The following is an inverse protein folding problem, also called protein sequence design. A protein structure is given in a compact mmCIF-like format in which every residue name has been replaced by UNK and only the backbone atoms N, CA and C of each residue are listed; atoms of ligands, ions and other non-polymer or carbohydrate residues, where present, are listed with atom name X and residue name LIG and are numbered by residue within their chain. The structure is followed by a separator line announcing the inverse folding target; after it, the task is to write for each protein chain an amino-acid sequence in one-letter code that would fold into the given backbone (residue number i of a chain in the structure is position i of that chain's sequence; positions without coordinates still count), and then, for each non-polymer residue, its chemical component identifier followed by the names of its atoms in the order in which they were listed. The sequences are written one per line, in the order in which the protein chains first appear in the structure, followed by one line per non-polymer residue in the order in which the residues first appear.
data_IF_371722318420
#
_entry.id   IF_371722318420
#
_cell.length_a   1.000
_cell.length_b   1.000
_cell.length_c   1.000
_cell.angle_alpha   90.00
_cell.angle_beta   90.00
_cell.angle_gamma   90.00
#
_symmetry.space_group_name_H-M   'P 1'
#
loop_
_entity.id
_entity.type
_entity.pdbx_description
1 polymer ?
#
# COMPACT_ATOMS: atom_id res chain seq x y z
N UNK A 1 -15.96 13.35 21.45
CA UNK A 1 -15.18 12.41 20.08
C UNK A 1 -14.46 13.45 19.71
N UNK A 2 -12.93 13.50 19.50
CA UNK A 2 -12.01 12.91 20.28
C UNK A 2 -10.93 14.12 19.79
N UNK A 3 -10.00 14.81 20.83
CA UNK A 3 -9.22 15.36 20.45
C UNK A 3 -7.91 15.30 19.94
N UNK A 4 -8.15 14.20 18.71
CA UNK A 4 -6.75 13.56 18.27
C UNK A 4 -6.70 14.44 17.05
N UNK A 5 -5.35 14.88 17.45
CA UNK A 5 -4.63 15.78 16.12
C UNK A 5 -4.00 15.28 15.23
N UNK A 6 -3.31 13.54 15.72
CA UNK A 6 -2.41 13.04 14.68
C UNK A 6 -2.86 11.35 14.82
N UNK A 7 -2.91 10.95 13.41
CA UNK A 7 -3.38 9.58 13.39
C UNK A 7 -3.14 8.99 12.38
N UNK A 8 -2.47 7.70 12.39
CA UNK A 8 -1.70 6.84 11.47
C UNK A 8 -2.74 5.61 11.19
N UNK A 9 -3.49 5.42 9.93
CA UNK A 9 -3.86 4.15 9.84
C UNK A 9 -3.32 3.08 8.58
N UNK A 10 -3.24 2.03 9.35
CA UNK A 10 -2.74 0.41 8.23
C UNK A 10 -4.29 -0.05 8.28
N UNK A 11 -4.53 -0.17 6.73
CA UNK A 11 -5.34 -1.20 6.42
C UNK A 11 -5.01 -1.96 5.50
N UNK A 12 -5.21 -3.41 5.70
CA UNK A 12 -5.23 -4.29 4.65
C UNK A 12 -6.35 -4.69 4.01
N UNK A 13 -7.11 -5.12 3.01
CA UNK A 13 -8.51 -5.74 2.75
C UNK A 13 -8.48 -6.53 1.68
N UNK A 14 -9.59 -7.25 1.53
CA UNK A 14 -9.64 -8.13 0.26
C UNK A 14 -10.64 -7.66 -0.26
N UNK A 15 -11.13 -7.23 -1.47
CA UNK A 15 -12.54 -6.29 -2.35
C UNK A 15 -12.44 -7.56 -3.23
N UNK A 16 -13.76 -7.49 -4.23
CA UNK A 16 -14.26 -7.84 -5.45
C UNK A 16 -13.99 -6.99 -6.08
N UNK A 17 -14.37 -6.02 -6.51
CA UNK A 17 -13.92 -4.98 -7.74
C UNK A 17 -13.47 -3.52 -6.99
N UNK A 18 -12.97 -3.44 -6.05
CA UNK A 18 -12.27 -1.75 -5.85
C UNK A 18 -11.37 -1.72 -4.83
N UNK A 19 -11.07 -0.42 -4.78
CA UNK A 19 -9.81 -0.28 -4.03
C UNK A 19 -10.27 0.57 -2.49
N UNK A 20 -9.67 1.01 -1.31
CA UNK A 20 -9.92 2.04 -0.57
C UNK A 20 -9.16 2.95 -0.98
N UNK A 21 -10.04 3.95 -1.92
CA UNK A 21 -9.67 5.14 -2.82
C UNK A 21 -9.53 6.45 -1.83
N UNK A 22 -9.13 7.64 -2.03
CA UNK A 22 -9.07 8.78 -0.98
C UNK A 22 -10.61 9.38 -0.70
N UNK A 23 -11.54 8.93 -1.58
CA UNK A 23 -12.90 9.56 -1.14
C UNK A 23 -13.30 9.03 0.23
N UNK A 24 -12.75 7.31 -0.06
CA UNK A 24 -13.26 6.73 1.26
C UNK A 24 -12.80 7.34 2.42
N UNK A 25 -11.31 7.30 2.30
CA UNK A 25 -10.77 7.98 3.22
C UNK A 25 -11.32 9.17 3.94
N UNK A 26 -11.57 10.11 2.92
CA UNK A 26 -12.02 11.44 3.44
C UNK A 26 -13.71 11.52 3.88
N UNK A 27 -14.52 10.85 3.17
CA UNK A 27 -15.71 10.93 3.47
C UNK A 27 -15.99 10.21 5.34
N UNK A 28 -14.69 8.95 5.36
CA UNK A 28 -15.28 7.87 6.25
C UNK A 28 -14.17 8.56 7.68
N UNK A 29 -13.22 9.13 7.37
CA UNK A 29 -11.95 9.32 8.64
C UNK A 29 -11.86 11.08 8.89
N UNK A 30 -11.85 11.66 7.73
CA UNK A 30 -11.12 13.18 7.93
C UNK A 30 -12.47 13.96 8.14
N UNK A 31 -13.59 14.34 7.21
CA UNK A 31 -14.49 14.76 7.34
C UNK A 31 -15.23 14.66 8.82
N UNK A 32 -14.64 13.09 9.72
CA UNK A 32 -15.21 13.20 10.80
C UNK A 32 -14.26 13.18 12.23
N UNK A 33 -13.02 13.84 12.01
CA UNK A 33 -12.54 14.29 12.60
C UNK A 33 -11.79 15.54 12.58
N UNK A 34 -12.70 16.99 13.09
CA UNK A 34 -12.07 17.87 12.38
C UNK A 34 -11.04 18.49 13.00
N UNK A 35 -10.22 18.02 14.38
CA UNK A 35 -8.98 18.45 14.81
C UNK A 35 -7.95 17.81 13.93
N UNK A 36 -7.99 17.09 13.60
CA UNK A 36 -7.17 16.45 13.00
C UNK A 36 -5.91 16.91 11.80
N UNK A 37 -5.07 17.45 12.61
CA UNK A 37 -4.34 18.07 11.76
C UNK A 37 -3.20 17.26 11.22
N UNK A 38 -2.65 15.76 11.51
CA UNK A 38 -1.71 15.09 10.89
C UNK A 38 -2.46 13.74 10.94
N UNK A 39 -2.97 13.50 9.16
CA UNK A 39 -3.15 12.18 8.41
C UNK A 39 -2.15 11.26 8.43
N UNK A 40 -1.85 10.26 8.41
CA UNK A 40 -0.81 9.52 7.81
C UNK A 40 -1.71 8.28 7.15
N UNK A 41 -1.82 7.62 6.07
CA UNK A 41 -2.37 5.89 6.27
C UNK A 41 -0.93 5.28 5.26
N UNK A 42 -1.25 4.15 5.14
CA UNK A 42 -1.03 2.97 3.88
C UNK A 42 -2.30 1.71 4.11
N UNK A 43 -2.67 1.99 3.02
CA UNK A 43 -3.64 0.84 2.54
C UNK A 43 -3.03 0.21 1.60
N UNK A 44 -3.88 -1.18 1.69
CA UNK A 44 -3.21 -2.50 1.05
C UNK A 44 -4.82 -3.02 0.65
N UNK A 45 -4.95 -3.14 -0.45
CA UNK A 45 -6.14 -3.79 -1.06
C UNK A 45 -5.73 -5.02 -1.92
N UNK A 46 -6.14 -6.36 -2.39
CA UNK A 46 -6.40 -7.44 -3.44
C UNK A 46 -7.93 -6.62 -3.83
N UNK A 47 -7.69 -7.04 -4.62
CA UNK A 47 -9.10 -6.75 -5.90
C UNK A 47 -8.66 -8.51 -6.48
N UNK A 48 -9.97 -8.86 -6.74
CA UNK A 48 -10.52 -10.00 -7.78
C UNK A 48 -10.81 -9.45 -8.70
N UNK A 49 -10.44 -9.79 -10.34
CA UNK A 49 -10.52 -9.16 -11.14
C UNK A 49 -11.62 -10.28 -12.21
N UNK A 50 -12.37 -11.16 -11.43
CA UNK A 50 -13.18 -12.35 -11.99
C UNK A 50 -14.11 -11.54 -12.95
N UNK A 51 -14.55 -10.26 -12.76
CA UNK A 51 -15.83 -9.57 -13.38
C UNK A 51 -14.87 -7.98 -14.01
N UNK A 52 -14.07 -8.02 -13.82
CA UNK A 52 -13.10 -6.84 -14.60
C UNK A 52 -12.18 -6.82 -15.50
N UNK A 53 -12.44 -6.47 -16.36
CA UNK A 53 -11.08 -6.51 -17.64
C UNK A 53 -9.62 -6.21 -16.88
N UNK A 54 -9.32 -5.48 -16.37
CA UNK A 54 -8.05 -4.54 -15.82
C UNK A 54 -7.92 -4.05 -15.05
N UNK A 55 -6.48 -4.26 -14.06
CA UNK A 55 -6.57 -3.55 -12.67
C UNK A 55 -6.90 -2.15 -12.48
N UNK A 56 -6.85 -1.26 -11.64
CA UNK A 56 -6.88 0.39 -11.74
C UNK A 56 -5.11 1.03 -12.01
N UNK A 57 -4.88 1.76 -12.67
CA UNK A 57 -3.95 2.11 -12.78
C UNK A 57 -2.93 2.73 -11.86
N UNK A 58 -2.02 2.44 -11.52
CA UNK A 58 -1.32 3.88 -10.52
C UNK A 58 -1.57 5.49 -10.25
N UNK A 59 -2.01 5.62 -11.79
CA UNK A 59 -2.67 7.24 -12.34
C UNK A 59 -3.95 7.63 -11.58
N UNK A 60 -4.65 6.47 -11.75
CA UNK A 60 -6.47 6.41 -11.53
C UNK A 60 -6.33 6.67 -10.24
N UNK A 61 -5.48 5.79 -8.97
CA UNK A 61 -5.48 5.59 -7.99
C UNK A 61 -5.20 7.21 -7.60
N UNK A 62 -4.21 7.56 -8.09
CA UNK A 62 -3.47 9.16 -7.32
C UNK A 62 -4.23 10.13 -7.15
N UNK A 63 -4.98 9.97 -8.34
CA UNK A 63 -6.18 10.88 -9.55
C UNK A 63 -7.21 11.13 -8.10
N UNK A 64 -7.40 9.60 -7.49
CA UNK A 64 -8.54 9.67 -6.30
C UNK A 64 -8.13 10.51 -4.94
N UNK A 65 -6.88 11.26 -4.89
CA UNK A 65 -6.12 11.91 -3.59
C UNK A 65 -5.81 12.81 -3.93
N UNK A 66 -6.16 13.55 -4.80
CA UNK A 66 -6.28 14.78 -5.83
C UNK A 66 -6.43 15.97 -4.47
N UNK A 67 -7.37 15.79 -3.33
CA UNK A 67 -7.77 17.24 -2.39
C UNK A 67 -7.14 16.52 -1.42
N UNK A 68 -5.82 15.68 -0.87
CA UNK A 68 -5.63 15.18 0.46
C UNK A 68 -4.15 16.40 0.43
N UNK A 69 -4.44 17.37 0.90
CA UNK A 69 -4.03 18.15 2.29
C UNK A 69 -2.51 17.49 2.29
N UNK A 70 -1.23 17.97 2.30
CA UNK A 70 -0.18 17.75 2.86
C UNK A 70 0.48 16.28 2.62
N UNK A 71 0.50 15.71 2.04
CA UNK A 71 1.19 14.12 1.73
C UNK A 71 1.36 14.08 0.10
N UNK A 72 2.79 13.71 -0.07
CA UNK A 72 3.31 12.38 -1.56
C UNK A 72 2.48 11.55 -1.07
N UNK A 73 1.29 11.39 -1.86
CA UNK A 73 0.47 9.96 -1.96
C UNK A 73 1.66 9.19 -2.82
N UNK A 74 1.97 7.92 -2.23
CA UNK A 74 2.61 7.02 -3.73
C UNK A 74 1.55 5.80 -3.26
N UNK A 75 1.31 5.37 -5.06
CA UNK A 75 0.47 4.14 -5.25
C UNK A 75 1.79 3.32 -6.06
N UNK A 76 1.47 1.75 -6.14
CA UNK A 76 1.71 1.27 -7.04
C UNK A 76 0.81 -0.25 -6.78
N UNK A 77 0.49 -0.59 -8.21
CA UNK A 77 -0.73 -1.81 -8.61
C UNK A 77 0.62 -3.00 -8.96
N UNK A 78 0.21 -4.28 -8.18
CA UNK A 78 0.59 -5.91 -8.74
C UNK A 78 -0.31 -6.16 -9.45
N UNK A 79 -0.18 -6.69 -10.57
CA UNK A 79 -1.32 -7.47 -11.37
C UNK A 79 -0.50 -9.47 -11.27
N UNK A 80 -1.88 -10.47 -10.01
CA UNK A 80 -1.35 -11.49 -10.51
C UNK A 80 -2.20 -12.37 -11.46
N UNK A 81 -1.57 -12.59 -12.85
CA UNK A 81 -3.08 -13.00 -13.71
C UNK A 81 -3.31 -14.30 -13.69
N UNK A 82 -2.59 -15.39 -12.88
CA UNK A 82 -2.12 -16.80 -12.52
C UNK A 82 -3.94 -16.63 -11.65
N UNK A 83 -3.77 -15.96 -9.98
CA UNK A 83 -4.97 -15.51 -9.44
C UNK A 83 -5.93 -14.79 -9.62
N UNK A 84 -6.14 -14.73 -10.71
CA UNK A 84 -7.32 -13.22 -11.32
C UNK A 84 -6.96 -12.18 -10.35
N UNK A 85 -5.96 -11.42 -9.70
CA UNK A 85 -5.91 -10.77 -8.38
C UNK A 85 -5.40 -9.28 -8.97
N UNK A 86 -5.66 -8.26 -8.38
CA UNK A 86 -4.57 -6.98 -8.47
C UNK A 86 -4.38 -6.54 -6.84
N UNK A 87 -3.00 -6.69 -6.61
CA UNK A 87 -2.88 -5.62 -4.98
C UNK A 87 -2.38 -4.48 -5.67
N UNK A 88 -3.17 -3.32 -5.01
CA UNK A 88 -2.91 -1.71 -5.08
C UNK A 88 -2.41 -1.48 -3.47
N UNK A 89 -1.31 -0.94 -3.37
CA UNK A 89 -0.45 -0.41 -2.39
C UNK A 89 -0.90 1.60 -2.73
N UNK A 90 -1.33 1.65 -1.62
CA UNK A 90 -1.80 3.46 -1.41
C UNK A 90 -1.21 4.21 -0.05
N UNK A 91 -0.20 4.40 -0.25
CA UNK A 91 0.01 5.31 1.37
C UNK A 91 0.90 7.06 1.04
N UNK A 92 0.42 7.94 2.15
CA UNK A 92 1.46 8.95 2.49
C UNK A 92 2.64 8.77 2.64
N UNK A 93 2.94 9.61 2.19
CA UNK A 93 4.94 9.62 2.43
C UNK A 93 5.39 10.69 2.97
N UNK A 94 6.28 10.95 4.48
CA UNK A 94 6.62 9.55 4.84
C UNK A 94 5.94 8.56 5.62
N UNK A 95 5.97 7.71 5.65
CA UNK A 95 4.90 6.48 5.74
C UNK A 95 5.30 6.07 7.38
N UNK A 96 4.56 5.89 8.30
CA UNK A 96 5.21 5.67 9.60
C UNK A 96 4.53 3.98 10.08
N UNK A 97 4.17 3.48 9.02
CA UNK A 97 3.55 1.99 9.55
C UNK A 97 5.41 1.00 9.82
N UNK A 98 4.85 0.26 10.68
CA UNK A 98 6.06 -1.17 10.79
C UNK A 98 6.08 -2.19 10.26
N UNK A 99 5.06 -2.21 9.41
CA UNK A 99 4.74 -3.55 8.63
C UNK A 99 4.73 -3.01 7.29
N UNK A 100 4.71 -3.78 6.19
CA UNK A 100 5.00 -3.65 4.57
C UNK A 100 5.19 -4.92 4.01
N UNK A 101 3.60 -5.17 3.58
CA UNK A 101 3.20 -6.45 3.34
C UNK A 101 3.27 -6.57 1.71
N UNK A 102 3.17 -8.32 1.36
CA UNK A 102 3.21 -8.66 0.37
C UNK A 102 4.28 -8.12 -0.48
N UNK A 103 5.29 -7.32 -1.04
CA UNK A 103 6.47 -6.70 -1.57
C UNK A 103 6.63 -7.81 -2.93
N UNK A 104 6.43 -7.16 -4.06
CA UNK A 104 6.93 -8.11 -5.41
C UNK A 104 7.91 -7.51 -6.07
N UNK A 105 8.66 -7.98 -7.29
CA UNK A 105 9.53 -7.63 -8.12
C UNK A 105 9.42 -5.78 -8.97
N UNK A 106 8.20 -5.77 -8.51
CA UNK A 106 7.47 -4.48 -9.31
C UNK A 106 7.61 -3.29 -8.17
N UNK A 107 7.84 -3.41 -7.09
CA UNK A 107 8.62 -2.65 -5.85
C UNK A 107 9.42 -1.65 -6.66
N UNK A 108 8.78 -0.32 -6.37
CA UNK A 108 9.32 1.03 -7.40
C UNK A 108 10.52 1.53 -6.21
N UNK A 109 10.81 1.22 -4.65
CA UNK A 109 12.13 1.75 -4.08
C UNK A 109 11.32 2.64 -3.27
N UNK A 110 12.26 3.49 -2.64
CA UNK A 110 11.69 4.41 -1.96
C UNK A 110 12.43 4.28 -0.29
N UNK A 111 12.35 5.23 0.68
CA UNK A 111 13.01 4.89 1.53
C UNK A 111 12.00 4.97 2.97
N UNK A 112 12.02 3.59 3.95
CA UNK A 112 10.95 3.30 4.57
C UNK A 112 11.90 3.15 5.90
N UNK A 113 12.17 4.28 6.79
CA UNK A 113 13.01 4.23 8.15
C UNK A 113 12.32 3.86 8.71
N UNK A 114 10.69 3.99 8.92
CA UNK A 114 9.96 3.17 9.90
C UNK A 114 9.69 1.85 9.90
N UNK A 115 9.39 0.87 8.76
CA UNK A 115 9.40 0.02 8.64
C UNK A 115 10.14 -1.34 9.23
N UNK A 116 9.66 -2.60 10.23
CA UNK A 116 10.54 -3.29 10.64
C UNK A 116 10.17 -5.05 10.57
N UNK A 117 9.04 -5.11 9.64
CA UNK A 117 8.98 -6.01 8.95
C UNK A 117 8.36 -6.11 7.73
N UNK A 118 8.63 -6.72 6.78
CA UNK A 118 8.16 -6.96 5.49
C UNK A 118 7.89 -8.18 5.26
N UNK A 119 7.17 -8.79 4.08
CA UNK A 119 6.71 -9.53 3.55
C UNK A 119 6.92 -9.43 2.26
N UNK A 120 7.73 -10.32 1.50
CA UNK A 120 7.97 -10.65 0.41
C UNK A 120 6.88 -11.74 -0.11
N UNK A 121 6.32 -11.16 -1.68
CA UNK A 121 5.45 -12.44 -2.34
C UNK A 121 6.26 -12.73 -3.88
N UNK A 122 6.10 -14.11 -3.54
CA UNK A 122 6.74 -14.61 -5.05
C UNK A 122 5.65 -14.89 -5.96
N UNK A 123 4.93 -14.63 -6.85
CA UNK A 123 4.62 -15.53 -8.35
C UNK A 123 5.65 -15.36 -9.44
N UNK A 124 6.15 -14.82 -9.17
CA UNK A 124 7.87 -15.22 -9.93
C UNK A 124 8.79 -14.91 -9.71
N UNK A 125 10.41 -15.83 -9.52
CA UNK A 125 11.38 -16.12 -8.65
C UNK A 125 12.12 -14.54 -8.63
N UNK A 126 11.96 -14.29 -7.58
CA UNK A 126 12.80 -12.71 -7.18
C UNK A 126 14.21 -12.44 -7.74
N UNK A 127 14.42 -11.50 -9.01
CA UNK A 127 15.26 -10.75 -9.30
C UNK A 127 16.26 -10.53 -8.49
N UNK A 128 17.96 -10.74 -9.02
CA UNK A 128 19.13 -10.03 -7.86
C UNK A 128 18.78 -8.79 -7.12
N UNK A 129 18.64 -7.90 -8.27
CA UNK A 129 18.02 -6.40 -8.46
C UNK A 129 17.40 -6.12 -7.07
N UNK A 130 16.23 -7.06 -7.21
CA UNK A 130 15.24 -6.65 -6.34
C UNK A 130 15.76 -6.88 -4.54
N UNK A 131 16.40 -8.08 -4.68
CA UNK A 131 17.01 -7.90 -3.03
C UNK A 131 17.64 -6.27 -2.52
N UNK A 132 18.46 -5.64 -4.02
CA UNK A 132 19.34 -4.61 -3.79
C UNK A 132 18.42 -3.65 -3.42
N UNK A 133 17.34 -3.34 -3.86
CA UNK A 133 15.88 -2.69 -3.86
C UNK A 133 15.36 -2.25 -2.30
N UNK A 134 15.29 -3.67 -2.15
CA UNK A 134 14.45 -4.33 -0.72
C UNK A 134 15.71 -3.49 0.54
N UNK A 135 16.71 -3.88 0.08
CA UNK A 135 18.21 -3.68 1.39
C UNK A 135 18.11 -2.12 1.28
N UNK A 136 18.31 -1.29 0.40
CA UNK A 136 18.30 0.39 0.05
C UNK A 136 17.13 0.39 0.56
N UNK A 137 15.81 0.14 0.42
CA UNK A 137 14.05 0.53 1.32
C UNK A 137 14.21 0.69 2.56
N UNK A 138 14.55 -0.50 3.10
CA UNK A 138 14.30 -0.89 4.49
C UNK A 138 15.59 -1.20 5.39
N UNK A 139 16.19 0.03 5.79
CA UNK A 139 17.22 -0.32 6.19
C UNK A 139 17.80 -0.89 7.73
N UNK A 140 15.79 -0.52 8.43
CA UNK A 140 15.97 -1.00 9.25
C UNK A 140 14.73 -2.24 10.38
N UNK A 141 15.10 -3.07 8.54
CA UNK A 141 14.62 -4.29 8.92
C UNK A 141 14.88 -5.33 9.79
N UNK A 142 14.41 -5.82 10.81
CA UNK A 142 14.24 -6.83 11.89
C UNK A 142 13.87 -8.47 11.48
N UNK A 143 12.85 -8.13 10.61
CA UNK A 143 11.73 -9.45 10.30
C UNK A 143 11.59 -9.53 8.72
N UNK A 144 12.31 -10.49 8.09
CA UNK A 144 11.99 -11.01 6.81
C UNK A 144 10.93 -11.98 6.33
N UNK A 145 9.83 -12.15 6.10
CA UNK A 145 9.02 -13.10 5.79
C UNK A 145 8.47 -13.38 3.92
N UNK A 146 8.77 -14.42 3.83
CA UNK A 146 8.88 -14.55 2.33
C UNK A 146 7.65 -15.85 2.12
N UNK A 147 6.67 -15.15 1.63
CA UNK A 147 5.77 -16.48 1.14
C UNK A 147 5.80 -16.87 -0.43
N UNK A 148 5.72 -18.32 -0.76
CA UNK A 148 6.04 -18.49 -1.57
C UNK A 148 4.98 -19.30 -1.90
N UNK A 149 4.20 -18.75 -3.09
CA UNK A 149 3.12 -19.87 -3.80
C UNK A 149 3.61 -20.92 -4.50
N UNK A 150 3.47 -22.15 -4.76
CA UNK A 150 4.01 -23.58 -4.96
C UNK A 150 2.26 -23.14 -6.48
N UNK A 151 2.56 -23.17 -7.71
CA UNK A 151 1.70 -22.84 -8.73
C UNK A 151 1.63 -24.66 -8.66
#
# INVERSE_FOLDING_TARGET
MSNLEQFGLYIATTMNTTFIDGNHLKRDIINRMSLLNQFTFYTHSFIFISNQLYCPSTENIQRTFIDFLNNNIISYVDYFPEAKQCQCHIYSYPSFTPYYDNITNNFPGGLYKYVRVISLFDEYPFEHEFFLRIQKSFPFVQELIVINYKS
#
